data_IF_870615285108
#
_entry.id   IF_870615285108
#
_cell.length_a   1.000
_cell.length_b   1.000
_cell.length_c   1.000
_cell.angle_alpha   90.00
_cell.angle_beta   90.00
_cell.angle_gamma   90.00
#
_symmetry.space_group_name_H-M   'P 1'
#
loop_
_entity.id
_entity.type
_entity.pdbx_description
1 polymer ?
#
# COMPACT_ATOMS: atom_id res chain seq x y z
N UNK A 1 2.16 1.73 10.54
CA UNK A 1 1.83 1.75 8.60
C UNK A 1 1.13 0.32 8.82
N UNK A 2 0.84 -0.62 9.97
CA UNK A 2 0.58 -1.59 10.01
C UNK A 2 -1.21 -2.24 9.17
N UNK A 3 -1.61 -1.28 9.93
CA UNK A 3 -2.81 -1.63 9.42
C UNK A 3 -3.51 -0.84 8.06
N UNK A 4 -2.69 -0.12 7.36
CA UNK A 4 -2.49 -0.08 5.95
C UNK A 4 -1.98 -1.54 5.29
N UNK A 5 -1.31 -2.01 5.91
CA UNK A 5 -0.41 -3.78 5.89
C UNK A 5 -1.68 -4.22 5.64
N UNK A 6 -2.10 -4.85 6.88
CA UNK A 6 -2.83 -5.43 7.15
C UNK A 6 -4.32 -5.60 6.15
N UNK A 7 -4.47 -4.15 5.92
CA UNK A 7 -5.78 -3.59 4.53
C UNK A 7 -5.43 -4.29 3.60
N UNK A 8 -4.28 -3.62 2.92
CA UNK A 8 -4.17 -3.81 1.78
C UNK A 8 -3.11 -5.23 1.10
N UNK A 9 -2.41 -5.74 2.35
CA UNK A 9 -1.37 -6.79 2.02
C UNK A 9 -0.16 -6.69 1.62
N UNK A 10 0.65 -7.10 2.07
CA UNK A 10 2.37 -6.69 1.94
C UNK A 10 2.56 -7.02 -0.06
N UNK A 11 2.26 -7.60 -0.65
CA UNK A 11 2.14 -7.54 -2.06
C UNK A 11 1.84 -6.04 -2.55
N UNK A 12 1.04 -5.33 -1.86
CA UNK A 12 0.94 -3.75 -2.81
C UNK A 12 1.93 -2.77 -2.15
N UNK A 13 2.61 -3.11 -1.12
CA UNK A 13 3.44 -2.26 -0.08
C UNK A 13 4.78 -2.62 -1.22
N UNK A 14 5.74 -3.48 -1.61
CA UNK A 14 6.12 -3.63 -2.08
C UNK A 14 6.46 -4.37 -3.27
N UNK A 15 7.43 -3.95 -4.82
CA UNK A 15 7.70 -4.81 -5.71
C UNK A 15 8.42 -6.21 -5.51
N UNK A 16 7.56 -7.68 -5.19
CA UNK A 16 8.33 -8.31 -4.74
C UNK A 16 8.47 -8.55 -3.43
N UNK A 17 9.47 -8.90 -2.96
CA UNK A 17 9.74 -9.36 -1.23
C UNK A 17 10.19 -7.95 -0.73
N UNK A 18 9.73 -7.76 0.72
CA UNK A 18 10.99 -6.61 1.33
C UNK A 18 11.92 -6.53 1.19
N UNK A 19 12.54 -5.26 0.67
CA UNK A 19 14.11 -4.68 0.51
C UNK A 19 15.10 -5.12 2.02
N UNK A 20 16.39 -5.95 1.64
CA UNK A 20 17.02 -6.48 2.73
C UNK A 20 18.18 -5.07 2.41
N UNK A 21 18.52 -4.53 1.47
CA UNK A 21 20.04 -4.09 1.20
C UNK A 21 19.77 -2.89 0.38
N UNK A 22 20.76 -1.80 0.21
CA UNK A 22 20.36 -0.19 -0.02
C UNK A 22 20.15 0.05 -1.70
N UNK A 23 20.40 -1.44 -2.21
CA UNK A 23 20.08 -1.05 -3.72
C UNK A 23 18.96 -1.60 -3.90
N UNK A 24 18.56 -2.78 -3.49
CA UNK A 24 16.94 -3.35 -3.14
C UNK A 24 15.90 -2.23 -3.04
N UNK A 25 16.14 -1.18 -1.85
CA UNK A 25 15.51 -0.52 -1.70
C UNK A 25 15.22 0.98 -2.74
N UNK A 26 16.42 1.07 -3.80
CA UNK A 26 16.37 2.01 -4.44
C UNK A 26 15.51 1.57 -5.89
N UNK A 27 15.61 0.31 -6.33
CA UNK A 27 15.42 -0.59 -7.03
C UNK A 27 14.34 -0.52 -6.85
N UNK A 28 13.33 -0.92 -5.87
CA UNK A 28 11.62 -1.23 -5.79
C UNK A 28 11.09 -0.09 -5.46
N UNK A 29 11.45 1.26 -5.43
CA UNK A 29 11.51 2.44 -4.92
C UNK A 29 11.02 2.61 -6.92
N UNK A 30 12.23 2.67 -7.60
CA UNK A 30 11.74 3.38 -8.60
C UNK A 30 10.95 2.19 -9.69
N UNK A 31 10.94 1.06 -9.59
CA UNK A 31 9.78 0.24 -10.17
C UNK A 31 8.46 0.52 -9.36
N UNK A 32 7.93 1.31 -8.29
CA UNK A 32 6.71 1.48 -7.66
C UNK A 32 6.57 2.57 -8.61
N UNK A 33 7.63 3.94 -8.50
CA UNK A 33 7.51 4.69 -9.47
C UNK A 33 7.13 4.85 -10.90
N UNK A 34 7.10 3.94 -11.47
CA UNK A 34 6.62 3.66 -12.70
C UNK A 34 7.83 2.85 -13.43
N UNK A 35 9.32 3.17 -13.19
CA UNK A 35 10.56 2.81 -14.14
C UNK A 35 10.60 1.27 -14.46
N UNK A 36 10.94 1.35 -16.01
CA UNK A 36 11.03 -0.42 -16.18
C UNK A 36 11.96 -0.79 -15.63
N UNK A 37 12.45 -2.37 -15.42
CA UNK A 37 13.28 -3.13 -15.17
C UNK A 37 14.34 -3.20 -15.87
N UNK A 38 14.20 -2.93 -16.80
CA UNK A 38 15.46 -3.17 -18.06
C UNK A 38 16.19 -1.36 -18.00
N UNK A 39 15.75 -0.66 -17.70
CA UNK A 39 16.20 0.94 -17.62
C UNK A 39 16.90 0.85 -16.28
N UNK A 40 16.32 0.07 -15.19
CA UNK A 40 16.90 0.15 -14.01
C UNK A 40 18.42 -0.67 -14.43
N UNK A 41 18.24 -1.96 -14.66
CA UNK A 41 19.54 -2.61 -14.87
C UNK A 41 20.99 -1.79 -16.38
N UNK A 42 20.19 -1.35 -17.42
CA UNK A 42 21.18 -0.52 -18.30
C UNK A 42 21.51 1.06 -17.22
N UNK A 43 20.70 1.36 -16.47
CA UNK A 43 21.30 2.57 -15.65
C UNK A 43 21.92 2.53 -14.58
N UNK A 44 21.81 1.27 -14.01
CA UNK A 44 22.10 0.85 -12.80
C UNK A 44 22.13 1.55 -11.42
N UNK A 45 20.16 2.14 -11.60
CA UNK A 45 20.26 3.28 -10.42
C UNK A 45 20.24 4.19 -10.77
N UNK A 46 21.02 5.13 -11.44
CA UNK A 46 21.02 6.29 -11.44
C UNK A 46 20.35 7.17 -12.74
N UNK A 47 18.73 6.74 -12.90
CA UNK A 47 18.25 7.36 -13.95
C UNK A 47 17.33 8.56 -13.56
N UNK A 48 17.60 8.91 -11.71
CA UNK A 48 17.21 10.17 -11.39
C UNK A 48 18.02 11.44 -11.95
N UNK A 49 19.58 11.11 -12.32
CA UNK A 49 20.29 12.25 -12.90
C UNK A 49 19.69 12.48 -14.59
N UNK A 50 18.49 11.90 -14.98
CA UNK A 50 18.12 12.28 -16.02
C UNK A 50 16.85 12.80 -16.50
N UNK A 51 16.38 13.73 -15.22
CA UNK A 51 15.10 13.54 -15.30
C UNK A 51 14.07 13.99 -16.70
N UNK A 52 14.93 13.98 -17.38
CA UNK A 52 13.96 15.01 -19.32
C UNK A 52 13.37 13.36 -20.04
N UNK A 53 14.32 12.65 -19.42
CA UNK A 53 14.12 10.94 -20.25
C UNK A 53 13.28 9.94 -19.63
N UNK A 54 12.44 10.62 -18.47
CA UNK A 54 11.80 9.78 -17.77
C UNK A 54 10.51 8.70 -18.30
N UNK A 55 10.24 9.67 -19.17
CA UNK A 55 9.42 9.14 -19.98
C UNK A 55 9.83 8.04 -21.08
N UNK A 56 10.86 8.29 -21.44
CA UNK A 56 11.38 7.00 -22.36
C UNK A 56 11.76 5.67 -21.53
N UNK A 57 12.30 5.51 -20.20
CA UNK A 57 12.70 4.47 -19.54
C UNK A 57 11.10 4.19 -18.60
N UNK A 58 10.18 4.68 -18.38
CA UNK A 58 8.99 4.20 -18.05
C UNK A 58 8.80 2.99 -18.01
N UNK A 59 8.02 2.22 -17.76
CA UNK A 59 7.10 1.20 -17.87
C UNK A 59 6.06 1.26 -18.65
N UNK A 60 5.85 0.36 -19.39
CA UNK A 60 4.10 0.63 -19.77
C UNK A 60 3.31 0.79 -18.91
N UNK A 61 3.47 0.05 -17.41
CA UNK A 61 1.90 0.18 -16.47
C UNK A 61 2.24 0.91 -15.34
N UNK A 62 3.27 2.08 -16.24
CA UNK A 62 3.42 3.03 -14.69
C UNK A 62 3.52 2.66 -13.89
N UNK A 63 3.62 3.98 -13.09
CA UNK A 63 3.83 3.66 -10.97
C UNK A 63 2.57 3.00 -11.09
N UNK A 64 2.89 2.27 -9.91
CA UNK A 64 2.10 1.12 -9.31
C UNK A 64 0.77 2.09 -8.34
N UNK A 65 -0.34 1.59 -8.30
CA UNK A 65 -1.11 2.55 -7.46
C UNK A 65 -1.44 1.42 -6.73
N UNK A 66 -2.46 2.10 -5.50
CA UNK A 66 -3.37 0.91 -4.89
C UNK A 66 -4.28 0.22 -5.52
N UNK A 67 -4.47 -1.35 -5.46
CA UNK A 67 -5.45 -2.19 -6.08
C UNK A 67 -6.15 -2.11 -5.92
N UNK A 68 -7.43 -2.21 -6.45
CA UNK A 68 -8.99 -1.45 -6.11
C UNK A 68 -9.40 -3.15 -5.09
N UNK A 69 -9.32 -2.98 -3.85
CA UNK A 69 -9.62 -4.41 -3.27
C UNK A 69 -11.14 -4.23 -2.48
N UNK A 70 -11.96 -3.74 -3.31
CA UNK A 70 -13.74 -3.43 -3.11
C UNK A 70 -14.33 -3.49 -4.13
N UNK A 71 -14.92 -5.14 -4.42
CA UNK A 71 -15.42 -5.42 -5.69
C UNK A 71 -16.68 -5.15 -6.32
N UNK A 72 -17.66 -4.62 -4.56
CA UNK A 72 -18.82 -4.94 -4.13
C UNK A 72 -19.49 -3.15 -4.74
N UNK A 73 -18.34 -2.54 -4.10
CA UNK A 73 -18.93 -1.10 -3.92
C UNK A 73 -18.70 -0.47 -5.17
N UNK A 74 -17.20 -0.90 -5.87
CA UNK A 74 -16.82 -0.48 -7.25
C UNK A 74 -17.95 -1.06 -8.07
N UNK A 75 -19.00 -1.38 -7.85
CA UNK A 75 -20.31 -1.95 -8.55
C UNK A 75 -21.05 -0.73 -8.81
N UNK A 76 -21.10 0.17 -8.10
CA UNK A 76 -22.41 1.26 -7.82
C UNK A 76 -21.41 2.46 -8.22
N UNK A 77 -19.79 2.35 -8.55
CA UNK A 77 -19.52 3.85 -8.70
C UNK A 77 -19.78 4.48 -10.45
N UNK A 78 -20.52 3.68 -11.15
CA UNK A 78 -20.83 4.21 -11.90
C UNK A 78 -22.19 4.92 -11.81
N UNK A 79 -23.25 4.45 -10.89
CA UNK A 79 -24.25 5.10 -10.63
C UNK A 79 -23.98 6.09 -9.92
N UNK A 80 -23.23 6.22 -9.24
CA UNK A 80 -22.89 7.69 -8.15
C UNK A 80 -21.97 8.39 -8.73
N UNK A 81 -21.07 8.21 -9.50
CA UNK A 81 -20.04 8.85 -9.89
C UNK A 81 -20.34 9.51 -11.30
N UNK A 82 -21.02 8.96 -11.96
CA UNK A 82 -21.21 8.99 -13.42
C UNK A 82 -22.42 9.08 -14.07
N UNK A 83 -23.75 8.97 -12.87
CA UNK A 83 -24.89 8.71 -13.04
C UNK A 83 -25.59 7.93 -14.39
N UNK A 84 -25.00 6.51 -14.08
CA UNK A 84 -25.81 6.21 -15.54
C UNK A 84 -27.19 5.12 -14.86
N UNK A 85 -27.73 5.46 -13.68
CA UNK A 85 -28.78 4.80 -13.55
C UNK A 85 -28.83 4.02 -12.08
N UNK A 86 -30.31 2.73 -12.65
CA UNK A 86 -29.91 1.65 -11.85
C UNK A 86 -28.84 1.20 -12.19
N UNK A 87 -28.28 0.37 -11.06
CA UNK A 87 -27.39 -0.79 -11.15
C UNK A 87 -28.11 -1.90 -10.53
N UNK A 88 -28.15 -2.83 -11.52
CA UNK A 88 -28.78 -4.58 -11.43
C UNK A 88 -27.37 -5.34 -11.17
N UNK A 89 -27.91 -6.31 -9.81
CA UNK A 89 -26.80 -7.47 -9.25
C UNK A 89 -27.44 -8.18 -10.28
N UNK A 90 -26.57 -9.04 -11.35
CA UNK A 90 -26.31 -10.35 -12.18
C UNK A 90 -25.52 -11.23 -11.48
N UNK A 91 -25.69 -12.41 -11.76
CA UNK A 91 -25.44 -13.70 -11.04
C UNK A 91 -23.52 -13.48 -11.42
N UNK A 92 -23.45 -12.87 -12.73
CA UNK A 92 -21.96 -12.61 -13.12
C UNK A 92 -21.25 -11.68 -11.74
N UNK A 93 -22.04 -10.99 -11.71
CA UNK A 93 -21.34 -9.80 -10.73
C UNK A 93 -21.49 -10.76 -9.58
N UNK A 94 -22.05 -11.54 -9.23
CA UNK A 94 -22.15 -12.00 -7.44
C UNK A 94 -21.11 -12.82 -7.70
N UNK A 95 -20.80 -13.84 -8.77
CA UNK A 95 -20.08 -14.86 -8.98
C UNK A 95 -18.50 -14.17 -8.78
N UNK A 96 -17.91 -12.69 -9.16
CA UNK A 96 -17.42 -11.90 -9.09
C UNK A 96 -17.32 -11.37 -7.96
N UNK A 97 -17.88 -11.07 -7.04
CA UNK A 97 -17.77 -10.68 -5.60
C UNK A 97 -17.17 -11.42 -4.95
N UNK A 98 -18.11 -13.00 -5.22
CA UNK A 98 -17.60 -14.41 -4.43
C UNK A 98 -16.29 -14.93 -4.65
N UNK A 99 -15.49 -14.29 -5.57
CA UNK A 99 -14.05 -14.88 -6.34
C UNK A 99 -13.20 -13.77 -5.79
N UNK A 100 -13.66 -12.73 -5.56
CA UNK A 100 -12.78 -11.78 -5.25
C UNK A 100 -12.50 -11.26 -3.47
N UNK A 101 -13.41 -12.28 -2.52
CA UNK A 101 -13.36 -12.00 -1.32
C UNK A 101 -11.95 -12.30 -0.67
N UNK A 102 -11.37 -12.05 -0.07
CA UNK A 102 -10.04 -12.71 0.52
C UNK A 102 -10.68 -13.00 2.07
N UNK A 103 -11.52 -13.80 2.36
CA UNK A 103 -11.75 -14.02 3.94
C UNK A 103 -12.72 -15.36 4.17
N UNK A 104 -12.29 -15.80 5.21
CA UNK A 104 -12.41 -17.27 5.21
C UNK A 104 -13.80 -17.48 6.37
N UNK A 105 -14.38 -18.40 6.72
CA UNK A 105 -15.36 -19.09 7.49
C UNK A 105 -14.36 -18.96 8.76
N UNK A 106 -14.65 -18.52 10.08
CA UNK A 106 -13.89 -19.22 11.49
C UNK A 106 -15.15 -20.08 11.36
N UNK A 107 -14.60 -21.35 11.20
CA UNK A 107 -15.44 -22.29 12.16
C UNK A 107 -15.95 -22.48 14.44
N UNK A 108 -15.66 -21.18 14.33
CA UNK A 108 -16.27 -20.87 15.95
C UNK A 108 -17.37 -21.38 15.85
N UNK A 109 -18.29 -21.66 16.75
CA UNK A 109 -19.57 -22.70 16.69
C UNK A 109 -20.63 -21.54 16.91
N UNK A 110 -20.35 -19.89 17.39
CA UNK A 110 -21.29 -19.59 18.28
C UNK A 110 -21.21 -17.71 17.27
N UNK A 111 -20.24 -17.40 16.42
CA UNK A 111 -20.49 -16.10 16.08
C UNK A 111 -20.12 -15.82 14.57
N UNK A 112 -20.75 -14.66 13.82
CA UNK A 112 -20.05 -14.58 12.30
C UNK A 112 -18.88 -14.06 12.41
N UNK A 113 -17.66 -14.69 12.83
CA UNK A 113 -16.64 -14.19 12.76
C UNK A 113 -15.78 -14.70 11.43
N UNK A 114 -14.71 -13.70 10.71
CA UNK A 114 -14.68 -13.97 9.45
C UNK A 114 -13.07 -13.71 10.10
N UNK A 115 -12.43 -14.28 9.34
CA UNK A 115 -10.70 -14.17 9.22
C UNK A 115 -10.47 -14.07 8.00
N UNK A 116 -9.41 -12.67 7.69
CA UNK A 116 -8.77 -12.40 6.74
C UNK A 116 -8.00 -13.35 5.98
N UNK A 117 -8.01 -14.51 4.58
CA UNK A 117 -6.66 -15.07 4.64
C UNK A 117 -5.68 -14.50 4.70
N UNK A 118 -4.21 -15.16 5.44
CA UNK A 118 -3.09 -14.56 5.61
C UNK A 118 -2.24 -15.14 4.30
N UNK A 119 -2.49 -16.40 3.74
CA UNK A 119 -2.26 -17.11 2.52
C UNK A 119 -3.06 -17.55 1.32
N UNK A 120 -2.37 -16.60 0.38
CA UNK A 120 -2.50 -17.22 -1.29
C UNK A 120 -3.35 -18.26 -1.42
N UNK A 121 -2.34 -19.76 -0.59
CA UNK A 121 -2.84 -20.78 -1.19
C UNK A 121 -4.27 -21.53 -0.59
N UNK A 122 -5.08 -21.01 0.75
CA UNK A 122 -6.08 -21.27 0.91
C UNK A 122 -7.14 -20.51 0.63
N UNK A 123 -6.97 -19.38 0.11
CA UNK A 123 -8.02 -18.54 -1.03
C UNK A 123 -8.47 -19.82 -1.99
N UNK A 124 -7.28 -19.92 -2.68
CA UNK A 124 -7.05 -21.20 -4.45
C UNK A 124 -7.83 -22.07 -3.56
N UNK A 125 -7.60 -22.96 -2.23
CA UNK A 125 -8.76 -24.06 -2.08
C UNK A 125 -9.87 -23.86 -1.97
N UNK A 126 -10.18 -22.65 -1.30
CA UNK A 126 -11.44 -23.10 -1.08
C UNK A 126 -12.58 -22.02 -2.12
N UNK A 127 -12.07 -21.44 -3.62
CA UNK A 127 -12.51 -20.60 -4.22
C UNK A 127 -12.76 -22.05 -5.38
N UNK A 128 -11.62 -23.46 -5.15
CA UNK A 128 -11.53 -24.40 -6.24
C UNK A 128 -12.92 -25.30 -5.61
N UNK A 129 -12.90 -25.75 -3.89
CA UNK A 129 -14.43 -26.12 -3.49
C UNK A 129 -15.39 -25.71 -4.15
N UNK A 130 -16.04 -23.69 -4.02
CA UNK A 130 -16.83 -23.52 -4.20
C UNK A 130 -17.09 -23.33 -5.72
N UNK A 131 -16.31 -23.82 -7.01
CA UNK A 131 -16.17 -23.74 -7.84
C UNK A 131 -16.51 -25.26 -8.17
N UNK A 132 -16.41 -26.00 -7.65
CA UNK A 132 -16.96 -27.71 -7.77
C UNK A 132 -18.48 -27.84 -7.39
N UNK A 133 -18.70 -26.79 -6.13
CA UNK A 133 -20.20 -26.77 -6.27
C UNK A 133 -21.25 -26.20 -7.25
N UNK A 134 -20.41 -25.28 -7.76
CA UNK A 134 -21.32 -24.47 -8.63
C UNK A 134 -21.51 -24.80 -10.74
N UNK A 135 -20.36 -26.12 -10.22
CA UNK A 135 -20.16 -27.14 -11.37
C UNK A 135 -21.46 -27.92 -11.46
N UNK A 136 -22.17 -28.36 -10.42
CA UNK A 136 -22.81 -29.89 -10.24
C UNK A 136 -24.10 -29.73 -10.49
N UNK A 137 -24.47 -28.42 -11.39
CA UNK A 137 -25.52 -28.23 -11.48
C UNK A 137 -27.17 -27.97 -10.71
N UNK A 138 -26.60 -27.92 -9.30
CA UNK A 138 -27.74 -27.61 -8.25
C UNK A 138 -28.02 -25.83 -8.11
N UNK A 139 -29.30 -26.30 -8.22
CA UNK A 139 -29.68 -24.18 -7.80
C UNK A 139 -28.88 -24.09 -6.18
N UNK A 140 -28.16 -23.25 -6.27
CA UNK A 140 -27.65 -22.57 -4.98
C UNK A 140 -28.61 -22.06 -3.83
N UNK A 141 -28.97 -22.67 -3.06
CA UNK A 141 -29.54 -22.23 -2.13
C UNK A 141 -29.22 -20.88 -1.14
N UNK A 142 -29.91 -20.23 -1.46
CA UNK A 142 -30.21 -18.85 -0.94
C UNK A 142 -29.20 -18.72 0.06
N UNK A 143 -29.02 -19.55 1.56
CA UNK A 143 -27.93 -19.35 2.71
C UNK A 143 -26.30 -19.27 1.91
N UNK A 144 -26.67 -20.22 1.16
CA UNK A 144 -25.06 -20.30 0.17
C UNK A 144 -24.75 -19.42 -0.45
N UNK A 145 -25.63 -18.68 -1.07
CA UNK A 145 -25.14 -17.12 -1.63
C UNK A 145 -25.10 -15.60 -0.60
N UNK A 146 -26.11 -15.69 0.13
CA UNK A 146 -25.89 -14.98 0.81
C UNK A 146 -24.68 -14.67 2.08
N UNK A 147 -24.70 -15.86 2.34
CA UNK A 147 -23.25 -16.34 3.56
C UNK A 147 -22.04 -15.69 2.97
N UNK A 148 -21.21 -15.77 1.89
CA UNK A 148 -20.65 -15.27 1.23
C UNK A 148 -20.52 -13.89 0.42
N UNK A 149 -21.55 -13.62 0.11
CA UNK A 149 -22.03 -12.31 0.43
C UNK A 149 -21.68 -10.94 1.02
N UNK A 150 -22.48 -11.83 2.22
CA UNK A 150 -21.75 -10.77 3.08
C UNK A 150 -20.76 -10.48 3.80
N UNK A 151 -20.42 -11.50 3.72
CA UNK A 151 -18.93 -12.01 4.22
C UNK A 151 -17.95 -10.85 3.31
N UNK A 152 -17.84 -11.16 1.82
CA UNK A 152 -17.52 -10.09 0.82
C UNK A 152 -17.54 -8.25 1.24
N UNK A 153 -19.14 -8.25 1.75
CA UNK A 153 -19.41 -7.15 2.03
C UNK A 153 -18.88 -6.29 3.05
N UNK A 154 -18.50 -7.28 4.35
CA UNK A 154 -18.16 -7.06 5.84
C UNK A 154 -16.58 -6.49 5.80
N UNK A 155 -16.04 -7.89 4.77
CA UNK A 155 -14.71 -7.09 4.22
C UNK A 155 -14.03 -6.07 3.78
N UNK A 156 -14.90 -5.99 2.62
CA UNK A 156 -14.53 -4.72 2.21
C UNK A 156 -15.10 -2.94 2.74
N UNK A 157 -15.98 -3.51 3.67
CA UNK A 157 -16.66 -2.32 4.71
C UNK A 157 -14.90 -1.58 5.18
N UNK A 158 -14.42 -2.09 5.61
CA UNK A 158 -12.77 -1.81 6.31
C UNK A 158 -12.12 -0.65 4.98
N UNK A 159 -11.95 -1.62 4.42
CA UNK A 159 -11.32 -1.22 2.78
C UNK A 159 -11.73 0.31 2.55
N UNK A 160 -13.27 -0.21 2.45
CA UNK A 160 -13.87 1.38 1.60
C UNK A 160 -13.86 2.59 2.39
N UNK A 161 -13.83 2.19 3.83
CA UNK A 161 -14.18 3.28 4.50
C UNK A 161 -12.83 3.83 5.19
N UNK A 162 -11.55 2.67 5.18
CA UNK A 162 -10.44 3.93 5.59
C UNK A 162 -10.55 4.89 4.68
N UNK A 163 -9.85 6.05 5.50
CA UNK A 163 -9.26 7.12 5.18
C UNK A 163 -8.32 7.67 4.90
N UNK A 164 -8.21 6.72 3.41
CA UNK A 164 -7.36 7.38 2.26
C UNK A 164 -7.01 9.08 1.56
N UNK A 165 -7.65 9.46 1.84
CA UNK A 165 -7.74 11.24 1.73
C UNK A 165 -7.01 11.72 3.00
N UNK A 166 -6.96 11.12 4.10
CA UNK A 166 -6.56 11.68 5.39
C UNK A 166 -5.17 11.21 5.36
N UNK A 167 -4.43 10.11 5.07
CA UNK A 167 -3.63 8.91 4.63
C UNK A 167 -2.47 10.13 3.76
N UNK A 168 -3.18 10.45 2.24
CA UNK A 168 -2.57 10.99 1.12
C UNK A 168 -2.23 12.14 1.63
N UNK A 169 -2.80 12.93 2.48
CA UNK A 169 -2.89 14.31 2.31
C UNK A 169 -1.48 14.36 3.66
N UNK A 170 -1.59 13.51 4.81
CA UNK A 170 -0.33 13.15 5.53
C UNK A 170 1.15 12.70 4.50
N UNK A 171 0.59 12.06 4.26
CA UNK A 171 2.13 11.40 2.89
C UNK A 171 2.62 12.50 1.87
N UNK A 172 1.55 13.56 1.82
CA UNK A 172 1.74 15.11 1.07
C UNK A 172 2.62 15.87 2.03
N UNK A 173 2.33 16.04 3.17
CA UNK A 173 3.25 17.12 4.34
C UNK A 173 4.04 16.47 4.77
N UNK A 174 4.43 15.28 4.68
CA UNK A 174 5.72 14.48 5.53
C UNK A 174 6.52 14.55 4.09
N UNK A 175 6.59 14.47 2.94
CA UNK A 175 7.22 14.34 1.70
C UNK A 175 7.50 15.97 1.49
N UNK A 176 6.85 16.76 2.22
CA UNK A 176 7.02 18.36 1.92
C UNK A 176 8.43 18.83 3.23
N UNK A 177 8.29 17.63 4.49
CA UNK A 177 9.23 18.38 5.22
C UNK A 177 10.38 17.82 5.60
N UNK A 178 10.60 16.01 4.71
CA UNK A 178 11.47 15.41 4.24
C UNK A 178 12.29 16.48 3.48
N UNK A 179 11.73 16.64 1.95
CA UNK A 179 12.49 17.87 0.96
C UNK A 179 12.84 18.83 2.32
N UNK A 180 11.84 19.65 3.22
CA UNK A 180 12.76 20.81 3.24
C UNK A 180 14.40 20.72 4.32
N UNK A 181 14.11 19.50 5.15
CA UNK A 181 15.07 19.32 5.86
C UNK A 181 16.26 18.88 5.15
N UNK A 182 16.27 17.94 3.77
CA UNK A 182 16.95 17.41 2.89
C UNK A 182 17.61 18.45 1.59
N UNK A 183 16.85 19.18 1.60
CA UNK A 183 17.11 20.41 0.34
C UNK A 183 18.57 21.09 0.10
N UNK A 184 18.96 21.10 1.40
CA UNK A 184 20.15 21.84 1.43
C UNK A 184 21.70 21.05 0.82
N UNK A 185 21.25 19.43 1.08
CA UNK A 185 22.37 18.98 0.89
C UNK A 185 21.80 17.84 -0.64
N UNK A 186 20.42 18.44 -1.11
CA UNK A 186 20.34 17.34 -2.12
C UNK A 186 20.13 18.86 -3.59
N UNK A 187 20.28 19.64 -3.11
CA UNK A 187 20.50 21.12 -3.93
C UNK A 187 22.02 21.27 -4.24
N UNK A 188 22.84 20.82 -3.18
CA UNK A 188 24.12 20.79 -3.38
C UNK A 188 25.19 19.51 -4.18
N UNK A 189 24.06 18.95 -4.17
CA UNK A 189 24.07 17.64 -4.66
C UNK A 189 24.13 17.16 -6.32
N UNK A 190 21.99 17.75 -6.12
CA UNK A 190 21.84 17.61 -7.78
C UNK A 190 21.47 18.61 -8.18
N UNK A 191 22.21 19.83 -7.67
CA UNK A 191 21.14 21.06 -8.27
C UNK A 191 20.10 21.40 -7.80
N UNK A 192 19.86 22.86 -7.83
CA UNK A 192 18.41 23.72 -7.46
C UNK A 192 17.17 23.39 -8.27
N UNK A 193 17.59 22.51 -9.77
CA UNK A 193 16.31 22.10 -10.20
C UNK A 193 16.34 20.41 -10.03
N UNK A 194 16.82 19.90 -9.11
CA UNK A 194 16.40 18.34 -9.12
C UNK A 194 14.63 18.19 -8.62
N UNK A 195 14.00 18.91 -8.82
CA UNK A 195 12.81 18.85 -8.82
C UNK A 195 12.23 20.43 -9.54
N UNK A 196 11.20 19.85 -10.74
CA UNK A 196 10.79 21.40 -10.64
C UNK A 196 9.05 22.11 -10.37
N UNK A 197 8.53 20.59 -9.77
CA UNK A 197 7.23 20.46 -9.62
C UNK A 197 6.91 20.01 -8.22
N UNK A 198 5.71 20.42 -7.77
CA UNK A 198 5.33 19.79 -6.48
C UNK A 198 4.76 18.47 -6.36
N UNK A 199 4.34 17.85 -7.87
CA UNK A 199 4.78 16.41 -8.14
C UNK A 199 5.17 15.75 -8.14
N UNK A 200 6.40 16.18 -8.13
CA UNK A 200 7.71 15.37 -7.48
C UNK A 200 7.80 15.04 -6.96
N UNK A 201 7.56 15.23 -5.85
CA UNK A 201 7.94 15.48 -4.23
C UNK A 201 8.30 13.85 -3.99
N UNK A 202 7.46 12.69 -4.49
CA UNK A 202 8.32 11.01 -3.88
C UNK A 202 9.23 11.24 -4.28
N UNK A 203 9.99 11.88 -5.11
CA UNK A 203 10.87 11.82 -5.95
C UNK A 203 12.47 11.73 -5.05
N UNK A 204 12.00 12.88 -4.00
CA UNK A 204 12.80 12.98 -3.25
C UNK A 204 13.13 12.10 -2.45
N UNK A 205 12.37 11.39 -2.13
CA UNK A 205 13.10 9.51 -1.71
C UNK A 205 13.64 9.13 -2.57
N UNK A 206 13.57 9.32 -3.65
CA UNK A 206 14.49 8.04 -4.98
C UNK A 206 15.79 9.12 -5.06
N UNK A 207 16.20 10.36 -4.62
CA UNK A 207 16.77 11.21 -4.40
C UNK A 207 18.18 10.46 -3.39
N UNK A 208 17.69 10.77 -2.54
CA UNK A 208 18.23 10.14 -0.74
C UNK A 208 18.51 9.08 -0.77
N UNK A 209 17.35 7.74 -1.71
CA UNK A 209 18.08 6.51 -1.57
C UNK A 209 19.48 6.29 -2.83
N UNK A 210 18.89 7.03 -3.91
CA UNK A 210 19.80 6.94 -4.76
C UNK A 210 21.34 7.74 -4.66
N UNK A 211 21.76 8.63 -3.49
CA UNK A 211 22.75 9.06 -3.33
C UNK A 211 23.54 7.97 -1.40
N UNK A 212 22.11 7.65 -0.84
CA UNK A 212 22.91 6.59 -0.37
C UNK A 212 23.37 5.03 -0.79
N UNK A 213 22.53 4.92 -1.93
CA UNK A 213 23.41 3.70 -2.79
C UNK A 213 24.59 4.34 -2.93
N UNK A 214 25.28 5.58 -3.44
CA UNK A 214 26.41 5.83 -4.29
C UNK A 214 27.30 6.00 -2.93
N UNK A 215 27.15 6.26 -1.97
CA UNK A 215 27.87 7.16 -1.41
C UNK A 215 27.27 6.94 0.19
N UNK A 216 27.23 5.59 0.82
CA UNK A 216 26.52 4.76 1.82
C UNK A 216 26.77 5.42 3.24
N UNK A 217 28.45 6.13 3.29
CA UNK A 217 29.35 6.56 4.71
C UNK A 217 29.50 7.85 4.45
N UNK A 218 29.21 8.95 3.48
CA UNK A 218 29.45 11.04 3.34
C UNK A 218 27.94 10.68 3.35
N UNK A 219 27.62 11.38 2.59
CA UNK A 219 26.34 12.56 1.88
C UNK A 219 25.21 11.26 2.03
N UNK A 220 25.38 10.13 1.82
CA UNK A 220 24.16 9.06 1.70
C UNK A 220 23.54 9.02 3.16
N UNK A 221 24.55 8.82 4.33
CA UNK A 221 24.06 8.48 5.38
C UNK A 221 23.77 9.41 6.01
N UNK A 222 24.44 10.99 6.11
CA UNK A 222 23.46 11.93 6.37
C UNK A 222 21.82 12.26 5.93
N UNK A 223 21.64 12.39 4.93
CA UNK A 223 20.74 12.40 4.11
C UNK A 223 19.36 11.03 4.65
N UNK A 224 20.07 10.54 5.07
CA UNK A 224 18.98 9.02 5.86
C UNK A 224 18.92 9.14 7.45
N UNK A 225 19.96 10.20 7.75
CA UNK A 225 19.67 10.20 9.60
C UNK A 225 19.43 11.28 9.61
N UNK A 226 19.03 12.46 8.87
CA UNK A 226 18.26 13.67 8.38
C UNK A 226 16.54 13.45 8.71
N UNK A 227 16.80 12.89 7.30
CA UNK A 227 15.17 11.78 7.09
C UNK A 227 14.78 10.73 8.00
N UNK A 228 15.81 10.26 9.06
CA UNK A 228 15.06 8.86 10.15
C UNK A 228 15.07 10.17 10.86
N UNK A 229 15.15 11.49 11.47
CA UNK A 229 14.86 12.27 12.54
C UNK A 229 13.81 12.75 12.40
N UNK A 230 13.91 13.33 11.54
CA UNK A 230 11.91 14.02 10.96
C UNK A 230 11.29 12.70 10.68
N UNK A 231 11.42 11.77 10.58
CA UNK A 231 10.46 10.39 10.72
C UNK A 231 10.16 10.06 11.86
N UNK A 232 11.00 9.91 12.75
CA UNK A 232 10.82 9.31 14.28
C UNK A 232 9.89 10.95 14.96
N UNK A 233 10.47 12.21 14.34
CA UNK A 233 10.18 13.02 15.19
C UNK A 233 8.09 12.86 14.77
N UNK A 234 8.07 12.78 13.70
CA UNK A 234 6.70 13.10 12.99
C UNK A 234 5.02 11.87 13.27
N UNK A 235 6.30 10.69 13.51
CA UNK A 235 5.75 9.44 13.97
C UNK A 235 5.00 9.10 15.48
N UNK A 236 6.62 9.24 16.25
CA UNK A 236 7.10 9.24 17.87
C UNK A 236 6.14 10.66 18.53
N UNK A 237 6.24 11.74 18.31
CA UNK A 237 5.57 13.17 19.01
C UNK A 237 4.40 13.63 18.32
N UNK A 238 4.04 13.62 17.23
CA UNK A 238 2.94 13.95 16.34
C UNK A 238 1.71 13.21 16.22
N UNK A 239 2.29 11.38 16.51
CA UNK A 239 0.99 10.41 16.48
C UNK A 239 0.25 10.08 15.10
N UNK A 240 0.99 11.16 14.00
CA UNK A 240 0.19 10.65 12.71
C UNK A 240 -0.18 9.70 12.35
N UNK A 241 0.61 8.23 12.74
CA UNK A 241 -0.20 7.24 12.48
C UNK A 241 -1.36 7.04 12.99
N UNK A 242 -1.80 7.66 14.23
CA UNK A 242 -2.90 7.41 15.43
C UNK A 242 -3.83 8.43 14.56
N UNK A 243 -3.56 9.51 14.00
CA UNK A 243 -4.21 10.63 13.30
C UNK A 243 -5.46 9.84 12.51
N UNK A 244 -5.07 8.65 11.37
CA UNK A 244 -5.71 8.15 10.19
C UNK A 244 -6.65 6.85 11.48
N UNK A 245 -5.71 6.34 12.24
CA UNK A 245 -6.32 5.43 13.43
C UNK A 245 -7.70 6.01 14.22
N UNK A 246 -7.46 7.40 14.40
CA UNK A 246 -8.47 7.83 14.97
C UNK A 246 -9.76 8.38 14.32
N UNK A 247 -9.13 8.86 12.94
CA UNK A 247 -10.41 9.10 12.27
C UNK A 247 -11.43 8.12 11.59
N UNK A 248 -10.62 6.81 11.71
CA UNK A 248 -11.42 5.71 11.40
C UNK A 248 -12.12 5.07 12.83
N UNK A 249 -12.02 5.34 13.66
CA UNK A 249 -12.23 5.00 14.97
C UNK A 249 -13.60 5.81 15.05
N UNK A 250 -13.24 7.13 14.82
CA UNK A 250 -14.65 8.66 14.83
C UNK A 250 -15.85 8.40 13.78
N UNK A 251 -15.27 8.14 12.81
CA UNK A 251 -16.19 8.19 11.78
C UNK A 251 -16.71 6.77 11.54
N UNK A 252 -16.10 6.33 11.40
CA UNK A 252 -16.63 4.60 11.38
C UNK A 252 -16.92 3.18 12.27
N UNK A 253 -16.32 3.73 13.36
CA UNK A 253 -16.20 2.64 14.55
C UNK A 253 -15.16 1.70 14.76
N UNK A 254 -14.21 2.06 14.06
CA UNK A 254 -13.09 0.77 13.56
C UNK A 254 -12.63 0.55 14.73
N UNK A 255 -12.23 -0.84 15.28
CA UNK A 255 -11.51 -0.74 16.71
C UNK A 255 -10.27 -1.22 16.09
N UNK A 256 -9.36 -1.59 16.14
CA UNK A 256 -7.62 -1.90 15.88
C UNK A 256 -7.02 -2.36 16.92
N UNK A 257 -6.88 -3.56 17.58
CA UNK A 257 -6.15 -3.88 18.42
C UNK A 257 -4.64 -3.25 18.38
N UNK A 258 -3.79 -2.55 19.51
CA UNK A 258 -2.87 -2.61 19.41
C UNK A 258 -1.70 -3.93 20.10
N UNK A 259 -1.13 -4.30 19.17
CA UNK A 259 -0.37 -5.16 19.85
C UNK A 259 0.26 -4.52 20.65
N UNK A 260 0.44 -4.66 22.34
CA UNK A 260 1.15 -4.28 23.00
C UNK A 260 2.63 -5.38 23.34
N UNK A 261 3.39 -5.07 22.29
CA UNK A 261 4.76 -5.29 22.37
C UNK A 261 5.84 -4.23 23.30
N UNK A 262 5.29 -4.43 24.73
CA UNK A 262 5.87 -3.85 25.63
C UNK A 262 6.84 -4.97 25.74
N UNK A 263 7.88 -5.01 25.20
CA UNK A 263 8.95 -5.80 25.43
C UNK A 263 10.82 -5.57 24.86
N UNK A 264 11.16 -4.60 26.01
CA UNK A 264 12.75 -3.93 26.17
C UNK A 264 13.11 -3.25 24.54
N UNK A 265 13.00 -1.90 25.16
CA UNK A 265 13.97 -0.94 24.71
C UNK A 265 15.00 -0.99 25.65
N UNK A 266 16.00 -2.39 24.86
CA UNK A 266 17.03 -1.82 25.22
C UNK A 266 18.33 -2.89 24.37
N UNK A 267 18.76 -2.49 23.25
CA UNK A 267 20.44 -3.13 22.93
C UNK A 267 20.16 -2.21 21.51
N UNK A 268 21.23 -1.28 21.45
CA UNK A 268 21.54 -0.92 20.18
C UNK A 268 22.88 -1.58 19.93
N UNK A 269 22.79 -2.48 18.45
CA UNK A 269 24.25 -3.01 18.76
C UNK A 269 25.21 -2.11 17.86
N UNK A 270 26.29 -1.61 18.93
CA UNK A 270 27.43 -0.88 18.48
C UNK A 270 27.61 -1.35 17.06
N UNK A 271 27.88 -0.49 15.77
CA UNK A 271 28.35 -0.90 14.09
C UNK A 271 29.97 -0.22 14.96
N UNK A 272 31.03 -1.14 14.98
CA UNK A 272 31.93 -1.55 14.41
C UNK A 272 32.31 -2.25 13.07
#
# INVERSE_FOLDING_TARGET
MDVVRSLLGDSNFFVGSPPKNKDEYLNRFLLQMGYSASAITTHKGRLLRQPRRHQDMASRSGPRGIEDGVPVSRMFFERYLRKSGQVDLTPENVDSIISRSNYLEDNSEDELAFVKADDASDLKKQKQKQKRKATDGGKLKAGSLLKPLAMAFTAEMFEFSFPYLVLHRWSWKFLRQIKSVCDPVLRRLHGPAYLDQEKQLPFTVGYILMTFAEDPDGDGKELMRIAAGEFNGLVCQKGIGNVTITAARKMYGLEFEEDDDDSDSSVLPDLE
#
